data_IF_852070437974
#
_entry.id   IF_852070437974
#
_cell.length_a   1.000
_cell.length_b   1.000
_cell.length_c   1.000
_cell.angle_alpha   90.00
_cell.angle_beta   90.00
_cell.angle_gamma   90.00
#
_symmetry.space_group_name_H-M   'P 1'
#
loop_
_entity.id
_entity.type
_entity.pdbx_description
1 polymer ?
#
# COMPACT_ATOMS: atom_id res chain seq x y z
N UNK A 1 4.02 -19.72 7.90
CA UNK A 1 2.99 -18.67 6.52
C UNK A 1 1.82 -19.34 6.13
N UNK A 2 1.42 -20.46 5.78
CA UNK A 2 -0.15 -20.80 5.74
C UNK A 2 -1.09 -20.74 6.92
N UNK A 3 -0.82 -20.64 8.32
CA UNK A 3 -1.59 -20.38 8.99
C UNK A 3 -2.30 -18.76 9.22
N UNK A 4 -0.76 -17.96 9.14
CA UNK A 4 -0.73 -16.58 8.78
C UNK A 4 -1.58 -16.03 8.00
N UNK A 5 -1.35 -16.14 6.67
CA UNK A 5 -1.93 -16.13 5.82
C UNK A 5 -3.12 -16.08 5.86
N UNK A 6 -3.78 -17.51 6.45
CA UNK A 6 -5.26 -17.78 6.55
C UNK A 6 -5.88 -16.63 7.45
N UNK A 7 -5.07 -16.40 8.47
CA UNK A 7 -5.84 -15.21 9.49
C UNK A 7 -5.79 -13.84 8.67
N UNK A 8 -4.96 -13.47 8.20
CA UNK A 8 -4.69 -12.25 7.60
C UNK A 8 -5.22 -11.89 6.05
N UNK A 9 -5.73 -13.51 5.53
CA UNK A 9 -6.96 -13.49 4.49
C UNK A 9 -8.54 -13.19 4.47
N UNK A 10 -8.92 -13.11 5.71
CA UNK A 10 -10.22 -13.03 6.35
C UNK A 10 -9.91 -11.80 6.88
N UNK A 11 -9.10 -11.06 7.69
CA UNK A 11 -8.98 -9.47 8.22
C UNK A 11 -8.84 -8.91 7.18
N UNK A 12 -7.98 -8.86 6.45
CA UNK A 12 -7.85 -7.59 5.68
C UNK A 12 -9.63 -7.23 4.97
N UNK A 13 -9.60 -7.81 4.34
CA UNK A 13 -10.97 -8.26 3.01
C UNK A 13 -11.84 -7.15 4.54
N UNK A 14 -11.98 -7.69 5.60
CA UNK A 14 -13.01 -6.84 6.70
C UNK A 14 -13.17 -5.50 6.89
N UNK A 15 -11.68 -5.32 7.44
CA UNK A 15 -10.62 -4.11 7.71
C UNK A 15 -10.98 -3.73 6.50
N UNK A 16 -10.69 -3.24 5.28
CA UNK A 16 -10.56 -2.58 4.28
C UNK A 16 -12.57 -2.07 4.22
N UNK A 17 -12.99 -3.32 3.96
CA UNK A 17 -14.46 -3.10 3.90
C UNK A 17 -14.95 -2.00 4.82
N UNK A 18 -14.81 -2.53 6.05
CA UNK A 18 -15.45 -1.43 7.08
C UNK A 18 -15.21 -0.05 7.32
N UNK A 19 -13.33 0.46 6.68
CA UNK A 19 -12.89 1.33 6.36
C UNK A 19 -13.76 2.53 5.25
N UNK A 20 -14.01 1.41 4.05
CA UNK A 20 -14.29 2.09 2.60
C UNK A 20 -16.05 2.27 2.87
N UNK A 21 -16.74 1.37 3.54
CA UNK A 21 -17.65 2.07 4.05
C UNK A 21 -18.03 3.20 4.94
N UNK A 22 -17.21 3.06 6.16
CA UNK A 22 -17.48 4.25 6.93
C UNK A 22 -16.81 6.18 5.62
N UNK A 23 -16.10 5.51 4.77
CA UNK A 23 -15.25 6.62 3.99
C UNK A 23 -16.51 7.12 3.12
N UNK A 24 -17.20 6.06 2.94
CA UNK A 24 -18.48 6.05 1.90
C UNK A 24 -19.42 6.65 2.41
N UNK A 25 -19.84 7.07 3.75
CA UNK A 25 -20.70 7.08 4.64
C UNK A 25 -20.70 8.24 4.50
N UNK A 26 -19.07 9.08 4.96
CA UNK A 26 -19.13 10.82 5.37
C UNK A 26 -19.01 11.01 3.54
N UNK A 27 -18.41 10.71 3.03
CA UNK A 27 -18.94 11.39 0.98
C UNK A 27 -20.12 11.00 0.98
N UNK A 28 -21.15 10.33 1.32
CA UNK A 28 -22.55 10.46 0.61
C UNK A 28 -23.12 11.44 1.51
N UNK A 29 -22.86 11.39 2.72
CA UNK A 29 -23.44 12.74 3.11
C UNK A 29 -22.80 13.80 3.21
N UNK A 30 -21.98 13.97 2.46
CA UNK A 30 -21.51 15.41 1.92
C UNK A 30 -21.26 15.28 0.51
N UNK A 31 -22.00 14.61 -0.07
CA UNK A 31 -21.77 14.74 -1.37
C UNK A 31 -21.53 16.07 -2.37
N UNK A 32 -22.26 16.66 -2.23
CA UNK A 32 -22.00 18.63 -2.74
C UNK A 32 -21.10 19.22 -2.72
N UNK A 33 -19.98 18.82 -1.55
CA UNK A 33 -18.46 19.19 -0.98
C UNK A 33 -17.85 18.22 -2.36
N UNK A 34 -18.05 17.05 -3.05
CA UNK A 34 -17.21 16.19 -4.11
C UNK A 34 -16.22 17.35 -5.12
N UNK A 35 -16.88 18.33 -5.74
CA UNK A 35 -16.42 18.99 -6.38
C UNK A 35 -14.95 20.05 -5.86
N UNK A 36 -15.69 20.55 -4.66
CA UNK A 36 -15.12 21.59 -4.24
C UNK A 36 -13.48 20.43 -3.36
N UNK A 37 -13.53 19.47 -3.19
CA UNK A 37 -12.66 18.52 -2.57
C UNK A 37 -11.77 18.88 -3.29
N UNK A 38 -12.02 17.89 -4.88
CA UNK A 38 -11.26 18.26 -6.22
C UNK A 38 -10.64 19.33 -6.27
N UNK A 39 -11.17 20.26 -6.36
CA UNK A 39 -10.65 21.61 -6.77
C UNK A 39 -9.97 22.01 -5.63
N UNK A 40 -9.90 21.80 -4.46
CA UNK A 40 -9.20 21.97 -3.39
C UNK A 40 -7.36 20.61 -3.38
N UNK A 41 -7.83 19.94 -3.94
CA UNK A 41 -6.47 18.93 -4.44
C UNK A 41 -5.70 19.57 -6.09
N UNK A 42 -6.43 19.84 -6.75
CA UNK A 42 -5.69 20.38 -7.61
C UNK A 42 -5.40 21.96 -7.41
N UNK A 43 -6.03 22.89 -6.66
CA UNK A 43 -5.15 24.22 -6.32
C UNK A 43 -4.09 23.71 -5.39
N UNK A 44 -4.29 22.94 -4.23
CA UNK A 44 -3.15 22.41 -3.69
C UNK A 44 -1.89 22.28 -4.43
N UNK A 45 -2.06 20.64 -4.80
CA UNK A 45 -1.20 20.28 -6.09
C UNK A 45 -0.23 21.05 -6.67
N UNK A 46 -1.18 22.23 -7.42
CA UNK A 46 -0.09 23.08 -8.62
C UNK A 46 -0.02 24.68 -7.99
N UNK A 47 -0.39 24.67 -6.53
CA UNK A 47 -0.49 25.86 -5.69
C UNK A 47 1.43 26.38 -5.68
N UNK A 48 1.99 27.76 -6.61
CA UNK A 48 3.13 27.81 -6.01
C UNK A 48 3.95 28.24 -4.44
N UNK A 49 2.73 27.88 -3.63
CA UNK A 49 3.36 27.82 -2.14
C UNK A 49 4.53 27.58 -1.69
N UNK A 50 5.52 28.70 -1.51
CA UNK A 50 7.15 28.59 -1.00
C UNK A 50 7.01 28.16 0.14
N UNK A 51 6.24 28.01 0.78
CA UNK A 51 6.38 26.42 2.29
C UNK A 51 6.34 25.13 2.06
N UNK A 52 6.25 24.77 1.24
CA UNK A 52 6.63 23.41 0.22
C UNK A 52 7.05 23.21 -0.48
N UNK A 53 8.04 23.90 -0.67
CA UNK A 53 8.81 24.06 -1.69
C UNK A 53 8.83 24.17 -3.52
N UNK A 54 6.85 24.98 -2.67
CA UNK A 54 6.37 25.02 -4.63
C UNK A 54 5.76 23.68 -5.31
N UNK A 55 5.60 24.01 -6.40
CA UNK A 55 5.15 22.69 -7.07
C UNK A 55 5.85 21.60 -6.71
N UNK A 56 7.14 21.66 -7.19
CA UNK A 56 8.26 20.42 -7.16
C UNK A 56 8.04 19.96 -5.51
N UNK A 57 8.38 20.43 -4.70
CA UNK A 57 7.96 20.25 -3.54
C UNK A 57 6.96 19.05 -2.96
N UNK A 58 6.01 19.87 -3.16
CA UNK A 58 4.61 19.49 -3.14
C UNK A 58 4.16 17.82 -4.10
N UNK A 59 4.85 17.67 -5.13
CA UNK A 59 4.66 16.70 -5.77
C UNK A 59 5.85 15.47 -5.64
N UNK A 60 7.13 16.04 -5.23
CA UNK A 60 7.97 15.24 -4.27
C UNK A 60 7.48 14.78 -3.35
N UNK A 61 6.62 14.98 -2.52
CA UNK A 61 6.07 14.78 -0.97
C UNK A 61 4.81 13.54 -1.42
N UNK A 62 4.46 14.09 -2.15
CA UNK A 62 3.20 13.16 -2.92
C UNK A 62 3.78 12.16 -3.93
N UNK A 63 4.85 12.02 -4.30
CA UNK A 63 5.58 10.77 -4.99
C UNK A 63 5.88 10.13 -3.86
N UNK A 64 6.48 10.62 -3.06
CA UNK A 64 7.25 10.00 -1.56
C UNK A 64 6.31 9.45 -1.21
N UNK A 65 5.02 9.36 -0.73
CA UNK A 65 4.20 9.07 0.16
C UNK A 65 3.48 8.06 -0.10
N UNK A 66 2.85 8.21 -1.88
CA UNK A 66 2.39 7.32 -2.49
C UNK A 66 3.36 6.38 -3.02
N UNK A 67 4.88 6.26 -2.86
CA UNK A 67 5.29 5.20 -3.15
C UNK A 67 5.84 4.51 -2.05
N UNK A 68 5.25 5.05 -0.64
CA UNK A 68 5.60 4.38 0.63
C UNK A 68 4.19 3.15 0.60
N UNK A 69 3.25 4.08 0.19
CA UNK A 69 1.99 3.27 0.49
C UNK A 69 1.30 1.88 -0.31
N UNK A 70 2.19 2.19 -1.89
CA UNK A 70 1.91 1.13 -2.62
C UNK A 70 2.75 0.17 -3.10
N UNK A 71 3.82 0.48 -2.40
CA UNK A 71 5.52 0.23 -2.73
C UNK A 71 5.54 -0.11 -4.76
N UNK A 72 4.80 0.88 -5.18
CA UNK A 72 5.27 1.03 -6.76
C UNK A 72 6.41 1.10 -6.98
N UNK A 73 6.91 0.46 -7.83
CA UNK A 73 8.57 0.22 -8.32
C UNK A 73 9.75 0.15 -7.58
N UNK A 74 9.35 -0.18 -6.34
CA UNK A 74 10.19 -0.97 -4.94
C UNK A 74 10.39 -2.35 -5.21
N UNK A 75 9.96 -3.45 -5.89
CA UNK A 75 10.31 -4.59 -6.45
C UNK A 75 9.99 -5.45 -5.14
N UNK A 76 9.35 -5.07 -3.96
CA UNK A 76 8.86 -6.15 -2.89
C UNK A 76 7.86 -6.62 -3.10
N UNK A 77 6.88 -6.16 -4.03
CA UNK A 77 5.17 -6.93 -4.45
C UNK A 77 5.50 -8.27 -5.29
N UNK A 78 6.48 -8.14 -6.34
CA UNK A 78 6.90 -9.22 -6.84
C UNK A 78 7.51 -10.50 -6.38
N UNK A 79 7.85 -10.26 -5.02
CA UNK A 79 8.38 -11.56 -4.08
C UNK A 79 7.50 -12.16 -3.49
N UNK A 80 6.18 -11.46 -3.28
CA UNK A 80 4.95 -12.05 -2.73
C UNK A 80 4.19 -12.98 -3.94
N UNK A 81 3.95 -12.04 -4.98
CA UNK A 81 3.08 -12.86 -6.39
C UNK A 81 4.25 -13.76 -7.21
N UNK A 82 5.59 -13.67 -6.52
CA UNK A 82 6.70 -15.25 -7.37
C UNK A 82 6.26 -16.63 -6.53
N UNK A 83 5.30 -16.39 -5.42
CA UNK A 83 5.05 -17.40 -4.76
C UNK A 83 3.76 -17.78 -5.24
N UNK A 84 3.12 -16.99 -6.22
CA UNK A 84 1.24 -17.63 -6.27
C UNK A 84 1.50 -18.54 -7.34
N UNK A 85 0.68 -19.77 -7.41
CA UNK A 85 0.42 -20.98 -8.16
C UNK A 85 -0.19 -20.77 -9.53
N UNK A 86 0.45 -19.70 -10.28
CA UNK A 86 -0.12 -19.91 -11.69
C UNK A 86 0.93 -20.27 -12.70
N UNK A 87 -0.60 -20.55 -13.99
CA UNK A 87 0.26 -20.89 -15.28
C UNK A 87 0.80 -19.80 -16.07
N UNK A 88 0.44 -19.01 -16.02
CA UNK A 88 0.82 -17.61 -16.34
C UNK A 88 1.34 -16.27 -15.63
N UNK A 89 2.89 -15.91 -15.73
CA UNK A 89 2.94 -15.11 -15.00
C UNK A 89 2.60 -13.95 -15.12
N UNK A 90 2.65 -13.22 -16.51
CA UNK A 90 0.98 -12.13 -16.99
C UNK A 90 -0.16 -12.03 -16.36
N UNK A 91 -0.54 -13.19 -15.66
CA UNK A 91 -2.28 -13.33 -14.92
C UNK A 91 -1.80 -12.42 -13.78
N UNK A 92 -1.24 -13.21 -12.84
CA UNK A 92 -0.04 -12.85 -11.34
C UNK A 92 0.30 -11.18 -11.66
N UNK A 93 0.66 -11.23 -12.55
CA UNK A 93 1.21 -9.45 -12.68
C UNK A 93 -0.06 -8.74 -13.00
N UNK A 94 -0.45 -9.09 -13.84
CA UNK A 94 -2.37 -8.19 -13.54
C UNK A 94 -2.91 -8.17 -12.19
N UNK A 95 -2.78 -9.51 -11.41
CA UNK A 95 -3.50 -9.29 -9.90
C UNK A 95 -2.43 -8.41 -9.05
N UNK A 96 -1.41 -8.55 -9.52
CA UNK A 96 -0.60 -7.27 -8.59
C UNK A 96 -0.83 -5.94 -8.53
N UNK A 97 -1.37 -5.42 -10.14
CA UNK A 97 -1.34 -4.52 -10.18
C UNK A 97 -2.83 -3.56 -10.05
N UNK A 98 -3.54 -4.50 -9.06
CA UNK A 98 -4.97 -4.46 -8.59
C UNK A 98 -4.55 -3.47 -6.79
N UNK A 99 -3.36 -4.25 -6.32
CA UNK A 99 -2.82 -3.56 -5.22
C UNK A 99 -2.74 -1.70 -4.90
N UNK A 100 -1.86 -1.54 -6.15
CA UNK A 100 -2.04 0.30 -5.94
C UNK A 100 -3.09 0.69 -6.29
N UNK A 101 -4.20 0.19 -7.71
CA UNK A 101 -5.36 0.89 -7.90
C UNK A 101 -6.24 1.07 -6.09
N UNK A 102 -6.13 0.04 -5.85
CA UNK A 102 -7.45 -0.45 -4.39
C UNK A 102 -6.79 0.41 -2.98
N UNK A 103 -5.56 0.48 -2.90
CA UNK A 103 -4.52 0.83 -2.07
C UNK A 103 -4.42 2.69 -2.47
N UNK A 104 -4.12 3.56 -3.39
CA UNK A 104 -4.13 4.68 -3.32
C UNK A 104 -4.95 5.24 -4.27
N UNK A 105 -5.91 4.65 -5.25
CA UNK A 105 -6.84 5.07 -5.99
C UNK A 105 -7.87 5.26 -5.27
N UNK A 106 -8.76 3.67 -4.43
CA UNK A 106 -9.74 4.47 -3.74
C UNK A 106 -9.95 4.72 -2.77
N UNK A 107 -8.52 4.08 -1.21
CA UNK A 107 -8.33 3.89 -0.17
C UNK A 107 -7.90 5.40 -0.39
N UNK A 108 -6.98 5.65 -0.37
CA UNK A 108 -6.22 7.28 -0.18
C UNK A 108 -6.77 8.29 -0.42
N UNK A 109 -7.43 8.10 -1.81
CA UNK A 109 -8.33 8.99 -2.29
C UNK A 109 -9.49 9.69 -1.14
N UNK A 110 -10.24 8.56 -1.12
CA UNK A 110 -11.42 8.35 0.09
C UNK A 110 -10.66 9.18 0.93
N UNK A 111 -10.21 8.59 1.85
CA UNK A 111 -9.03 9.36 3.20
C UNK A 111 -8.77 10.71 2.80
N UNK A 112 -8.32 10.99 1.33
CA UNK A 112 -7.91 12.38 1.73
C UNK A 112 -9.43 13.53 1.13
N UNK A 113 -10.48 12.54 0.75
CA UNK A 113 -11.57 13.41 0.57
C UNK A 113 -12.24 13.63 2.15
N UNK A 114 -12.52 12.72 2.92
CA UNK A 114 -12.62 12.99 4.13
C UNK A 114 -12.03 13.65 5.17
N UNK A 115 -10.71 13.71 4.92
CA UNK A 115 -9.83 15.19 5.47
C UNK A 115 -10.29 16.24 4.98
N UNK A 116 -10.24 16.33 3.81
CA UNK A 116 -11.29 17.60 3.01
C UNK A 116 -12.36 18.14 4.04
N UNK A 117 -13.47 16.95 3.59
CA UNK A 117 -14.53 17.37 4.03
C UNK A 117 -14.74 17.69 5.63
N UNK A 118 -14.06 17.19 6.60
CA UNK A 118 -14.22 17.46 7.71
C UNK A 118 -13.32 18.96 8.22
N UNK A 119 -12.28 19.43 7.16
CA UNK A 119 -12.05 20.41 7.28
C UNK A 119 -10.82 20.53 8.25
N UNK A 120 -10.05 18.52 8.92
CA UNK A 120 -9.20 18.51 9.66
C UNK A 120 -7.67 18.34 9.30
N UNK A 121 -7.64 18.90 8.48
CA UNK A 121 -5.74 18.97 7.82
C UNK A 121 -5.46 20.26 8.14
N UNK A 122 -6.48 21.43 8.44
CA UNK A 122 -6.18 22.75 8.76
C UNK A 122 -7.15 23.21 10.14
N UNK A 123 -7.52 22.32 10.92
CA UNK A 123 -8.31 22.67 12.15
C UNK A 123 -6.98 22.50 13.18
N UNK A 124 -7.00 24.14 13.73
CA UNK A 124 -6.62 24.60 14.77
C UNK A 124 -6.49 23.80 16.53
N UNK A 125 -7.75 23.18 16.25
CA UNK A 125 -7.63 21.84 17.56
C UNK A 125 -6.41 20.74 17.11
N UNK A 126 -6.28 20.40 15.77
CA UNK A 126 -5.54 19.14 15.79
C UNK A 126 -3.93 19.41 15.19
N UNK A 127 -3.63 20.90 15.30
CA UNK A 127 -2.53 21.61 15.02
C UNK A 127 -0.86 20.83 15.49
N UNK A 128 -1.47 20.39 16.83
CA UNK A 128 -0.28 19.52 17.72
C UNK A 128 -0.04 18.13 16.97
N UNK A 129 -0.95 17.58 16.27
CA UNK A 129 -1.71 16.60 15.83
C UNK A 129 -0.38 16.33 13.76
N UNK A 130 -0.88 17.39 13.63
CA UNK A 130 -0.46 17.92 12.12
C UNK A 130 1.28 17.78 12.24
N UNK A 131 1.87 18.96 13.27
CA UNK A 131 3.24 19.15 13.88
C UNK A 131 3.70 17.96 14.03
N UNK A 132 3.35 17.05 14.80
CA UNK A 132 3.75 15.55 15.04
C UNK A 132 4.19 14.81 14.19
N UNK A 133 3.59 15.01 12.57
CA UNK A 133 3.16 13.91 12.06
C UNK A 133 2.46 12.34 12.25
N UNK A 134 1.37 12.85 12.97
CA UNK A 134 -0.13 11.49 13.88
C UNK A 134 -0.66 11.63 12.93
N UNK A 135 -0.40 10.90 11.49
CA UNK A 135 -1.40 11.10 10.50
C UNK A 135 -2.14 10.03 10.68
N UNK A 136 -2.28 9.08 11.61
CA UNK A 136 -3.37 7.89 12.05
C UNK A 136 -4.31 8.60 12.64
N UNK A 137 -3.79 9.27 14.00
CA UNK A 137 -4.59 9.93 14.62
C UNK A 137 -5.58 11.11 14.79
N UNK A 138 -4.67 11.90 13.58
CA UNK A 138 -5.78 12.50 12.47
C UNK A 138 -6.28 12.35 11.81
N UNK A 139 -6.30 10.81 11.25
CA UNK A 139 -7.57 10.41 10.39
C UNK A 139 -8.52 9.75 11.42
N UNK A 140 -7.99 9.12 12.52
CA UNK A 140 -8.89 8.96 13.49
C UNK A 140 -10.30 9.98 14.77
N UNK A 141 -9.09 11.27 14.36
CA UNK A 141 -9.63 12.16 14.96
C UNK A 141 -10.95 12.79 13.70
N UNK A 142 -10.47 12.92 13.00
CA UNK A 142 -11.41 13.33 11.37
C UNK A 142 -12.79 12.30 11.48
N UNK A 143 -12.28 11.10 10.90
CA UNK A 143 -13.61 10.24 11.31
C UNK A 143 -14.46 10.02 12.42
N UNK A 144 -14.14 9.75 13.63
CA UNK A 144 -14.87 10.38 15.12
C UNK A 144 -15.49 11.37 14.95
N UNK A 145 -15.32 12.90 14.63
CA UNK A 145 -15.93 13.83 14.17
C UNK A 145 -17.67 13.71 13.66
N UNK A 146 -17.30 12.69 12.72
CA UNK A 146 -18.36 12.60 11.79
C UNK A 146 -19.59 10.94 11.90
N UNK A 147 -18.61 9.93 12.64
CA UNK A 147 -19.16 8.66 13.21
C UNK A 147 -18.72 8.42 14.37
N UNK A 148 -19.38 8.80 15.42
CA UNK A 148 -19.17 8.76 17.06
C UNK A 148 -18.76 7.13 17.42
N UNK A 149 -17.53 6.77 18.21
CA UNK A 149 -17.20 5.83 18.03
C UNK A 149 -16.27 5.22 17.44
N UNK A 150 -16.06 5.74 16.17
CA UNK A 150 -15.25 5.17 14.99
C UNK A 150 -13.36 4.89 14.97
N UNK A 151 -13.36 5.62 16.04
CA UNK A 151 -11.65 5.85 16.63
C UNK A 151 -11.56 4.50 17.56
N UNK A 152 -12.35 3.72 17.71
CA UNK A 152 -12.53 2.45 18.48
C UNK A 152 -11.72 1.37 17.42
N UNK A 153 -13.11 1.29 15.95
CA UNK A 153 -12.88 0.89 15.16
C UNK A 153 -11.60 0.27 14.02
N UNK A 154 -11.23 2.22 14.23
CA UNK A 154 -10.11 2.23 13.42
C UNK A 154 -8.95 1.79 14.12
N UNK A 155 -8.96 2.02 15.43
CA UNK A 155 -7.64 2.07 16.29
C UNK A 155 -7.06 0.01 15.72
N UNK A 156 -8.51 -0.25 16.19
CA UNK A 156 -8.55 -1.88 16.17
C UNK A 156 -8.02 -2.44 14.55
N UNK A 157 -8.46 -1.95 13.56
CA UNK A 157 -8.35 -1.89 12.15
C UNK A 157 -6.62 -1.35 11.62
N UNK A 158 -6.38 -0.49 12.28
CA UNK A 158 -4.84 -0.37 12.30
C UNK A 158 -3.74 -1.11 13.42
N UNK A 159 -4.30 -1.37 14.25
CA UNK A 159 -3.16 -2.68 14.65
C UNK A 159 -3.10 -3.67 13.47
N UNK A 160 -4.75 -4.27 13.60
CA UNK A 160 -4.22 -5.56 12.11
C UNK A 160 -3.46 -5.25 10.87
N UNK A 161 -3.80 -3.62 10.50
CA UNK A 161 -3.10 -3.42 9.36
C UNK A 161 -1.39 -3.85 9.31
N UNK A 162 -1.49 -2.95 10.63
CA UNK A 162 0.77 -2.93 11.08
C UNK A 162 1.04 -4.54 11.16
N UNK A 163 0.40 -5.38 11.96
CA UNK A 163 -0.07 -6.80 11.37
C UNK A 163 0.67 -7.45 10.67
N UNK A 164 -0.47 -7.28 9.68
CA UNK A 164 -0.26 -7.87 8.26
C UNK A 164 0.58 -7.41 7.57
N UNK A 165 0.95 -5.96 7.51
CA UNK A 165 2.52 -5.36 7.00
C UNK A 165 3.77 -6.16 7.64
N UNK A 166 3.60 -5.85 8.58
CA UNK A 166 5.09 -6.55 9.74
C UNK A 166 5.20 -8.31 9.13
N UNK A 167 4.03 -8.70 8.86
CA UNK A 167 4.40 -10.07 8.22
C UNK A 167 4.64 -10.57 6.80
N UNK A 168 4.32 -9.15 6.04
CA UNK A 168 4.33 -9.74 4.35
C UNK A 168 5.83 -9.30 4.35
N UNK A 169 6.18 -8.41 5.11
CA UNK A 169 7.53 -7.76 5.16
C UNK A 169 8.83 -8.12 5.83
N UNK A 170 8.37 -8.99 6.64
CA UNK A 170 9.18 -10.34 7.37
C UNK A 170 9.53 -11.46 6.17
N UNK A 171 8.50 -11.56 5.77
CA UNK A 171 8.56 -12.59 4.66
C UNK A 171 9.57 -12.22 3.54
N UNK A 172 9.56 -11.17 3.04
CA UNK A 172 10.14 -10.32 1.55
C UNK A 172 11.71 -10.17 2.39
N UNK A 173 11.77 -9.57 3.56
CA UNK A 173 12.87 -9.63 4.01
C UNK A 173 13.44 -10.89 4.07
N UNK A 174 12.99 -12.16 4.62
CA UNK A 174 13.75 -13.44 4.51
C UNK A 174 13.72 -14.13 3.07
N UNK A 175 13.08 -13.81 2.35
CA UNK A 175 13.81 -13.87 0.94
C UNK A 175 14.53 -13.54 0.33
N UNK A 176 14.95 -12.06 0.37
CA UNK A 176 16.45 -11.51 0.50
C UNK A 176 17.27 -11.81 0.65
N UNK A 177 17.40 -12.14 2.72
CA UNK A 177 18.33 -12.80 3.56
C UNK A 177 18.65 -13.89 2.72
N UNK A 178 17.37 -15.36 2.47
CA UNK A 178 17.96 -16.35 2.05
C UNK A 178 18.71 -16.56 0.73
N UNK A 179 18.01 -14.88 -0.46
CA UNK A 179 19.07 -14.99 -1.67
C UNK A 179 21.14 -15.05 -1.11
N UNK A 180 21.19 -13.90 -0.33
CA UNK A 180 22.54 -13.69 0.25
C UNK A 180 23.11 -14.52 0.73
N UNK A 181 22.65 -15.54 1.54
CA UNK A 181 23.16 -16.46 2.72
C UNK A 181 22.90 -17.77 2.53
N UNK A 182 21.68 -18.28 2.05
CA UNK A 182 21.03 -19.51 1.65
C UNK A 182 20.65 -19.57 2.20
N UNK A 183 19.66 -20.47 1.44
CA UNK A 183 17.91 -21.13 2.22
C UNK A 183 18.14 -22.24 2.96
N UNK A 184 18.49 -21.76 4.74
CA UNK A 184 18.70 -23.48 5.76
C UNK A 184 17.62 -22.53 6.63
N UNK A 185 16.92 -23.52 7.13
CA UNK A 185 16.11 -23.22 8.51
C UNK A 185 17.05 -22.63 9.71
N UNK A 186 18.13 -22.22 9.93
CA UNK A 186 18.79 -21.78 10.69
C UNK A 186 19.13 -20.24 10.34
N UNK A 187 19.32 -20.14 9.44
CA UNK A 187 19.46 -19.08 8.66
C UNK A 187 18.33 -18.10 8.66
N UNK A 188 16.93 -19.08 8.01
CA UNK A 188 15.77 -18.21 7.83
C UNK A 188 15.24 -18.31 9.43
N UNK A 189 15.21 -18.70 10.70
CA UNK A 189 15.56 -18.31 11.96
C UNK A 189 16.04 -17.41 12.41
N UNK A 190 17.48 -17.37 12.22
CA UNK A 190 18.19 -15.57 12.36
C UNK A 190 17.81 -14.92 11.53
N UNK A 191 17.29 -14.56 10.57
CA UNK A 191 16.37 -13.56 10.19
C UNK A 191 15.13 -13.13 10.67
N UNK A 192 14.39 -14.40 11.24
CA UNK A 192 13.37 -13.78 12.37
C UNK A 192 13.44 -13.24 13.36
N UNK A 193 14.54 -14.01 13.89
CA UNK A 193 15.04 -13.50 15.44
C UNK A 193 15.33 -11.75 15.37
N UNK A 194 16.05 -12.25 14.30
CA UNK A 194 16.43 -9.94 13.87
C UNK A 194 15.13 -9.90 13.91
N UNK A 195 14.61 -9.72 12.90
CA UNK A 195 13.25 -8.83 12.54
C UNK A 195 12.50 -8.88 13.69
N UNK A 196 12.35 -9.89 14.35
CA UNK A 196 11.49 -9.16 15.90
C UNK A 196 12.18 -8.28 16.63
N UNK A 197 13.24 -8.33 17.21
CA UNK A 197 14.43 -7.50 17.59
C UNK A 197 14.00 -6.07 16.89
N UNK A 198 14.06 -5.75 15.84
CA UNK A 198 13.76 -4.44 15.55
C UNK A 198 12.26 -4.05 15.41
N UNK A 199 11.41 -5.31 15.48
CA UNK A 199 10.39 -4.47 15.76
C UNK A 199 9.97 -4.24 17.39
N UNK A 200 10.63 -4.54 18.16
CA UNK A 200 10.77 -4.29 19.36
C UNK A 200 10.89 -2.92 19.77
N UNK A 201 12.52 -2.89 18.96
CA UNK A 201 13.10 -1.35 19.18
C UNK A 201 12.29 -0.33 18.52
N UNK A 202 11.44 -0.76 17.31
CA UNK A 202 10.50 0.18 16.29
C UNK A 202 9.20 1.01 17.75
N UNK A 203 8.91 0.24 17.95
CA UNK A 203 7.87 0.43 19.47
C UNK A 203 8.29 1.82 20.04
N UNK A 204 9.91 1.53 20.92
CA UNK A 204 10.34 2.43 21.44
C UNK A 204 11.13 3.84 20.82
N UNK A 205 11.47 3.53 19.22
CA UNK A 205 11.93 4.53 18.37
C UNK A 205 11.02 5.65 18.27
N UNK A 206 11.10 7.15 17.73
CA UNK A 206 10.22 8.02 17.27
C UNK A 206 10.01 7.74 16.14
N UNK A 207 9.22 7.83 16.19
CA UNK A 207 8.58 7.51 14.06
C UNK A 207 9.36 8.38 13.05
N UNK A 208 9.47 9.80 13.55
CA UNK A 208 10.20 10.51 12.22
C UNK A 208 11.41 10.06 11.48
N UNK A 209 11.97 9.35 12.55
CA UNK A 209 13.58 8.95 12.22
C UNK A 209 13.58 7.77 11.51
N UNK A 210 12.33 6.89 11.83
CA UNK A 210 12.43 5.44 11.19
C UNK A 210 11.55 5.92 9.73
N UNK A 211 10.84 6.86 9.66
CA UNK A 211 10.04 7.01 8.63
C UNK A 211 11.21 7.78 7.44
N UNK A 212 11.85 8.17 7.75
CA UNK A 212 12.85 9.25 6.91
C UNK A 212 13.92 8.23 6.72
N UNK A 213 14.53 7.19 7.21
CA UNK A 213 15.49 6.67 7.29
C UNK A 213 14.61 4.91 6.49
N UNK A 214 13.51 4.92 6.76
CA UNK A 214 12.74 4.33 5.44
C UNK A 214 12.52 4.53 4.39
N UNK A 215 12.17 5.69 3.88
CA UNK A 215 12.18 6.25 2.71
C UNK A 215 13.26 6.33 1.97
N UNK A 216 14.51 6.45 2.47
CA UNK A 216 15.81 6.39 1.80
C UNK A 216 16.08 5.16 1.14
N UNK A 217 15.49 3.63 2.00
CA UNK A 217 15.85 2.19 2.13
C UNK A 217 15.05 1.76 1.00
N UNK A 218 13.44 2.34 0.97
CA UNK A 218 12.63 2.35 -0.24
C UNK A 218 13.17 2.98 -1.49
N UNK A 219 14.00 3.90 -1.30
CA UNK A 219 14.76 4.78 -2.94
C UNK A 219 15.67 3.74 -2.95
N UNK A 220 16.80 3.38 -2.38
CA UNK A 220 18.06 2.31 -2.40
C UNK A 220 17.37 1.39 -3.35
N UNK A 221 16.31 0.70 -2.96
CA UNK A 221 15.68 -0.66 -3.61
C UNK A 221 14.95 -0.10 -5.22
N UNK A 222 14.17 0.88 -4.63
CA UNK A 222 13.53 0.51 -5.92
C UNK A 222 14.27 1.51 -7.54
N UNK A 223 15.75 2.19 -7.44
CA UNK A 223 16.50 2.42 -8.08
C UNK A 223 17.13 1.20 -8.69
N UNK A 224 17.89 -0.11 -8.78
CA UNK A 224 18.01 -1.16 -9.24
C UNK A 224 17.08 -1.79 -9.46
N UNK A 225 16.06 -2.29 -9.17
CA UNK A 225 14.20 -2.48 -9.50
C UNK A 225 13.87 -1.88 -10.64
N UNK A 226 13.79 -0.73 -10.77
CA UNK A 226 13.69 -0.04 -11.85
C UNK A 226 14.16 0.13 -13.28
N UNK A 227 15.65 -0.14 -12.51
CA UNK A 227 16.50 -0.20 -13.48
C UNK A 227 16.50 -1.78 -14.21
N UNK A 228 16.19 -2.35 -13.84
CA UNK A 228 15.39 -4.00 -14.04
C UNK A 228 15.04 -4.29 -15.01
N UNK A 229 13.64 -3.14 -14.50
CA UNK A 229 12.02 -3.78 -15.30
C UNK A 229 12.62 -2.90 -16.78
N UNK A 230 13.52 -1.66 -16.89
CA UNK A 230 13.61 -0.90 -17.80
C UNK A 230 14.08 -1.42 -18.59
N UNK A 231 15.09 -2.55 -18.40
CA UNK A 231 15.93 -3.20 -19.30
C UNK A 231 15.47 -4.62 -19.92
N UNK A 232 14.40 -5.11 -19.02
CA UNK A 232 13.37 -6.42 -19.84
C UNK A 232 11.91 -5.75 -19.87
N UNK A 233 11.92 -4.32 -20.13
CA UNK A 233 10.74 -3.64 -20.78
C UNK A 233 10.19 -4.75 -22.05
N UNK A 234 11.04 -5.03 -23.13
CA UNK A 234 10.89 -5.50 -23.92
C UNK A 234 10.22 -7.04 -23.82
N UNK A 235 11.24 -7.83 -22.99
CA UNK A 235 10.47 -9.17 -23.12
C UNK A 235 9.04 -9.08 -22.04
N UNK A 236 9.02 -8.22 -21.42
CA UNK A 236 7.41 -8.23 -20.40
C UNK A 236 6.35 -7.69 -21.63
N UNK A 237 6.73 -6.81 -22.32
CA UNK A 237 5.79 -6.67 -23.31
C UNK A 237 5.90 -8.02 -24.47
N UNK A 238 6.52 -8.15 -24.72
CA UNK A 238 6.60 -9.84 -25.39
C UNK A 238 5.53 -10.86 -24.89
N UNK A 239 5.97 -11.13 -23.89
CA UNK A 239 5.35 -12.10 -22.92
C UNK A 239 3.41 -11.44 -22.72
N UNK A 240 3.19 -10.16 -22.54
CA UNK A 240 2.25 -10.00 -22.22
C UNK A 240 1.17 -10.05 -23.44
N UNK A 241 1.90 -9.51 -24.74
CA UNK A 241 1.15 -9.67 -26.44
C UNK A 241 1.16 -11.05 -26.66
N UNK A 242 1.79 -12.24 -26.20
CA UNK A 242 1.38 -13.23 -26.73
C UNK A 242 0.53 -13.58 -25.41
N UNK A 243 0.63 -13.64 -24.24
CA UNK A 243 -0.85 -14.20 -23.17
C UNK A 243 -2.02 -13.09 -24.26
N UNK A 244 -1.94 -11.80 -24.69
CA UNK A 244 -2.98 -11.45 -24.73
C UNK A 244 -4.13 -11.78 -26.09
N UNK A 245 -2.97 -12.07 -27.36
CA UNK A 245 -3.17 -13.07 -28.49
C UNK A 245 -4.05 -14.42 -27.94
N UNK A 246 -3.50 -15.01 -27.14
CA UNK A 246 -4.44 -16.15 -26.62
C UNK A 246 -5.42 -16.08 -25.99
N UNK A 247 -5.80 -14.91 -25.08
CA UNK A 247 -6.54 -14.49 -24.28
C UNK A 247 -7.35 -14.10 -25.29
N UNK A 248 -7.63 -13.53 -26.44
CA UNK A 248 -8.26 -12.97 -27.71
C UNK A 248 -8.89 -14.13 -28.54
N UNK A 249 -8.18 -15.12 -28.41
CA UNK A 249 -8.86 -16.56 -29.54
C UNK A 249 -9.27 -17.02 -28.80
N UNK A 250 -9.47 -17.31 -27.66
CA UNK A 250 -10.70 -18.25 -26.95
C UNK A 250 -10.41 -19.57 -26.15
N UNK A 251 -8.75 -19.31 -26.70
CA UNK A 251 -7.57 -19.98 -26.23
C UNK A 251 -7.56 -20.84 -24.71
N UNK A 252 -7.67 -20.09 -23.96
CA UNK A 252 -8.37 -20.57 -22.12
C UNK A 252 -9.79 -20.99 -21.91
N UNK A 253 -10.79 -20.78 -22.99
CA UNK A 253 -11.86 -21.19 -22.66
C UNK A 253 -12.20 -23.09 -23.45
N UNK A 254 -11.35 -23.15 -24.03
CA UNK A 254 -11.12 -24.37 -24.40
C UNK A 254 -10.76 -25.22 -23.86
N UNK A 255 -9.51 -24.86 -22.61
CA UNK A 255 -8.83 -25.68 -21.87
C UNK A 255 -9.57 -25.72 -20.75
N UNK A 256 -10.50 -24.86 -20.16
CA UNK A 256 -11.25 -25.01 -18.78
C UNK A 256 -12.47 -26.45 -19.10
N UNK A 257 -13.00 -26.35 -20.23
CA UNK A 257 -13.61 -27.59 -20.54
C UNK A 257 -13.38 -28.91 -20.42
N UNK A 258 -11.83 -29.12 -21.17
CA UNK A 258 -10.91 -29.67 -21.48
C UNK A 258 -10.81 -30.68 -19.77
N UNK A 259 -10.76 -30.21 -18.70
CA UNK A 259 -10.59 -30.52 -17.57
C UNK A 259 -11.76 -30.46 -16.64
N UNK A 260 -13.08 -30.25 -16.89
CA UNK A 260 -14.31 -30.80 -16.08
C UNK A 260 -14.28 -31.94 -16.60
N UNK A 261 -13.96 -32.97 -17.60
CA UNK A 261 -14.33 -33.78 -18.24
C UNK A 261 -13.09 -35.30 -17.62
N UNK A 262 -12.75 -34.89 -16.30
CA UNK A 262 -11.84 -35.75 -15.69
C UNK A 262 -12.09 -35.94 -14.53
#
# INVERSE_FOLDING_TARGET
>A
IRSIARTTEKIVPLMCGIYILACLAIIVMQVEQIPACFMAIWNGAFSDNAMYGGFLGVLVIGFKRAAFSNEAGVGSAAIAHSAAKTKFPVREGIVASLGPFVDTIMICTMTALVMIITGAYNDPQYADLIKSDNGAALTSAAMNSQIPYFNYVLSVSVILFAYSTMISWSYYGERCWAFLFGDSPSISLAYRILFLVFVVLGSVVSATNVLDFGDLMILGMAFPNILGVLLLSNRVKRELDKYWSRYKSGEFDNTASSTEEK
#
